data_IF_220909076794
#
_entry.id   IF_220909076794
#
_cell.length_a   1.000
_cell.length_b   1.000
_cell.length_c   1.000
_cell.angle_alpha   90.00
_cell.angle_beta   90.00
_cell.angle_gamma   90.00
#
_symmetry.space_group_name_H-M   'P 1'
#
loop_
_entity.id
_entity.type
_entity.pdbx_description
1 polymer ?
#
# COMPACT_ATOMS: atom_id res chain seq x y z
N UNK A 1 12.70 15.16 -8.67
CA UNK A 1 13.84 14.44 -8.01
C UNK A 1 13.87 15.20 -6.98
N UNK A 2 14.40 14.73 -5.70
CA UNK A 2 14.48 15.62 -4.29
C UNK A 2 15.96 16.60 -4.46
N UNK A 3 16.69 17.22 -3.48
CA UNK A 3 18.18 17.79 -3.79
C UNK A 3 18.71 17.38 -2.06
N UNK A 4 19.66 17.17 -2.24
CA UNK A 4 20.26 17.33 -0.88
C UNK A 4 20.08 18.57 0.09
N UNK A 5 19.97 18.29 0.79
CA UNK A 5 20.02 19.61 1.78
C UNK A 5 21.36 20.24 2.15
N UNK A 6 22.41 19.37 2.36
CA UNK A 6 23.73 20.35 2.41
C UNK A 6 24.14 20.39 1.51
N UNK A 7 24.38 19.73 0.25
CA UNK A 7 25.03 19.56 -0.70
C UNK A 7 24.48 20.34 -2.30
N UNK A 8 22.80 20.37 -2.05
CA UNK A 8 22.29 20.73 -3.26
C UNK A 8 22.13 19.30 -4.27
N UNK A 9 22.93 18.83 -4.38
CA UNK A 9 23.55 17.43 -5.14
C UNK A 9 21.77 16.77 -5.69
N UNK A 10 21.72 16.33 -6.58
CA UNK A 10 20.56 15.62 -7.27
C UNK A 10 20.51 13.77 -6.41
N UNK A 11 19.65 13.58 -5.36
CA UNK A 11 18.72 12.77 -4.96
C UNK A 11 18.82 11.43 -5.79
N UNK A 12 19.30 10.38 -6.06
CA UNK A 12 18.65 9.57 -6.65
C UNK A 12 17.07 9.06 -5.98
N UNK A 13 16.25 8.12 -6.85
CA UNK A 13 15.11 7.69 -6.37
C UNK A 13 15.45 6.78 -5.00
N UNK A 14 14.43 7.27 -4.45
CA UNK A 14 14.59 5.77 -2.91
C UNK A 14 16.16 5.84 -2.36
N UNK A 15 17.15 6.82 -2.16
CA UNK A 15 17.92 6.51 -1.70
C UNK A 15 18.06 8.01 -1.02
N UNK A 16 18.19 7.46 0.47
CA UNK A 16 18.37 8.18 1.29
C UNK A 16 19.79 9.12 1.89
N UNK A 17 20.62 8.06 1.32
CA UNK A 17 21.96 9.38 1.04
C UNK A 17 22.26 9.71 0.41
N UNK A 18 23.10 10.71 0.05
CA UNK A 18 23.85 11.61 -0.69
C UNK A 18 24.95 11.03 -1.09
N UNK A 19 25.17 10.49 -2.94
CA UNK A 19 26.10 10.00 -2.89
C UNK A 19 27.10 10.72 -3.16
N UNK A 20 27.31 11.98 -2.94
CA UNK A 20 28.16 13.32 -3.23
C UNK A 20 28.92 13.47 -1.43
N UNK A 21 27.68 13.84 -0.96
CA UNK A 21 28.49 14.18 0.52
C UNK A 21 28.08 13.11 2.04
N UNK A 22 27.58 12.34 1.42
CA UNK A 22 27.02 10.96 2.44
C UNK A 22 26.22 11.56 3.09
N UNK A 23 25.83 13.00 3.46
CA UNK A 23 24.26 13.09 4.51
C UNK A 23 23.22 12.14 4.30
N UNK A 24 22.79 12.13 5.25
CA UNK A 24 21.66 11.52 4.84
C UNK A 24 20.40 12.34 5.05
N UNK A 25 19.34 11.97 4.15
CA UNK A 25 18.45 13.30 3.84
C UNK A 25 16.72 12.88 4.24
N UNK A 26 16.30 13.84 4.70
CA UNK A 26 14.53 13.47 5.37
C UNK A 26 14.23 13.78 3.91
N UNK A 27 13.64 12.75 3.13
CA UNK A 27 12.30 13.00 1.41
C UNK A 27 11.38 13.52 1.88
N UNK A 28 11.01 12.69 2.89
CA UNK A 28 9.34 13.16 3.03
C UNK A 28 8.59 14.06 3.72
N UNK A 29 9.62 14.68 4.58
CA UNK A 29 9.01 15.62 4.97
C UNK A 29 9.56 16.76 5.28
N UNK A 30 10.83 17.13 4.71
CA UNK A 30 11.89 18.17 4.29
C UNK A 30 11.20 18.95 2.98
N UNK A 31 11.15 20.09 3.12
CA UNK A 31 10.36 21.24 2.42
C UNK A 31 9.25 20.59 1.39
N UNK A 32 8.44 20.08 2.13
CA UNK A 32 7.16 18.97 1.88
C UNK A 32 6.00 19.76 2.15
N UNK A 33 6.11 19.16 3.89
CA UNK A 33 5.39 18.84 5.01
C UNK A 33 6.24 19.57 5.81
N UNK A 34 5.36 21.06 5.89
CA UNK A 34 5.68 21.68 7.74
C UNK A 34 5.59 20.82 8.90
N UNK A 35 6.37 20.01 9.83
CA UNK A 35 6.12 19.51 10.78
C UNK A 35 7.10 20.06 11.87
N UNK A 36 6.45 19.88 12.53
CA UNK A 36 6.78 20.48 14.25
C UNK A 36 6.90 19.54 15.16
N UNK A 37 7.82 19.12 16.15
CA UNK A 37 8.13 18.19 17.15
C UNK A 37 7.34 18.20 18.12
N UNK A 38 6.53 17.62 18.48
CA UNK A 38 5.75 17.57 20.00
C UNK A 38 5.77 16.92 21.07
N UNK A 39 6.53 15.86 21.14
CA UNK A 39 7.57 14.88 22.02
C UNK A 39 8.54 14.43 21.29
N UNK A 40 9.73 14.67 21.63
CA UNK A 40 11.03 14.41 20.94
C UNK A 40 11.26 13.12 22.00
N UNK A 41 10.99 12.26 22.97
CA UNK A 41 11.18 11.02 23.20
C UNK A 41 9.87 10.24 23.82
N UNK A 42 9.40 9.67 22.82
CA UNK A 42 7.86 9.30 22.29
C UNK A 42 8.11 7.78 23.07
N UNK A 43 7.44 7.13 23.37
CA UNK A 43 7.69 5.83 23.91
C UNK A 43 7.33 4.46 23.33
N UNK A 44 7.51 4.85 22.09
CA UNK A 44 6.85 3.61 20.81
C UNK A 44 9.02 3.80 20.43
N UNK A 45 9.49 2.67 20.42
CA UNK A 45 10.74 2.47 19.52
C UNK A 45 11.01 2.36 18.08
N UNK A 46 11.92 2.74 17.23
CA UNK A 46 11.91 2.64 16.13
C UNK A 46 12.81 1.28 15.39
N UNK A 47 11.89 0.58 15.06
CA UNK A 47 11.98 -1.07 14.52
C UNK A 47 13.65 -0.94 13.61
N UNK A 48 13.99 -0.40 13.11
CA UNK A 48 15.31 -0.53 12.33
C UNK A 48 16.38 0.35 13.61
N UNK A 49 16.16 1.18 14.11
CA UNK A 49 17.19 1.73 15.09
C UNK A 49 17.54 1.82 16.40
N UNK A 50 16.13 1.43 17.10
CA UNK A 50 16.22 0.59 18.30
C UNK A 50 16.30 2.25 19.41
N UNK A 51 15.83 2.91 18.78
CA UNK A 51 15.68 4.80 19.18
C UNK A 51 14.31 4.91 19.92
N UNK A 52 14.16 5.84 20.97
CA UNK A 52 12.79 6.63 20.56
C UNK A 52 12.70 7.26 19.19
N UNK A 53 10.81 7.12 19.26
CA UNK A 53 10.21 7.71 18.13
C UNK A 53 9.55 9.17 18.32
N UNK A 54 9.96 10.24 17.85
CA UNK A 54 9.75 11.71 18.04
C UNK A 54 7.70 11.59 17.87
N UNK A 55 7.52 12.16 18.52
CA UNK A 55 5.76 12.44 18.09
C UNK A 55 5.83 14.24 17.45
N UNK A 56 5.73 13.81 15.59
CA UNK A 56 5.68 15.36 14.89
C UNK A 56 3.82 15.37 14.82
N UNK A 57 3.81 16.82 14.71
CA UNK A 57 2.49 16.87 13.97
C UNK A 57 2.73 18.10 12.57
N UNK A 58 1.70 17.15 11.81
CA UNK A 58 2.03 17.42 10.38
C UNK A 58 0.76 18.01 10.20
N UNK A 59 0.93 19.16 8.94
CA UNK A 59 -0.55 20.19 8.68
C UNK A 59 -1.30 20.67 9.75
N UNK A 60 -0.98 22.32 9.67
CA UNK A 60 -1.71 22.92 10.17
C UNK A 60 -3.54 22.88 10.69
N UNK A 61 -4.17 22.19 9.53
CA UNK A 61 -5.36 22.16 9.76
C UNK A 61 -5.90 20.98 10.12
N UNK A 62 -5.52 19.93 10.16
CA UNK A 62 -5.98 18.44 10.43
C UNK A 62 -5.23 17.72 11.44
N UNK A 63 -4.22 18.89 12.44
CA UNK A 63 -3.78 18.44 13.58
C UNK A 63 -2.99 16.58 13.83
N UNK A 64 -2.70 16.35 12.57
CA UNK A 64 -1.97 14.79 12.40
C UNK A 64 -0.74 14.81 13.22
N UNK A 65 -1.07 13.51 14.28
CA UNK A 65 0.10 13.43 14.97
C UNK A 65 0.97 12.30 14.50
N UNK A 66 1.96 12.54 13.89
CA UNK A 66 3.10 10.71 13.50
C UNK A 66 4.03 10.50 14.58
N UNK A 67 4.70 9.42 14.35
CA UNK A 67 5.90 9.08 14.96
C UNK A 67 6.81 9.03 13.72
N UNK A 68 8.00 9.43 14.21
CA UNK A 68 8.73 9.57 13.06
C UNK A 68 10.46 9.26 14.18
N UNK A 69 11.20 8.85 13.46
CA UNK A 69 12.49 8.52 13.63
C UNK A 69 13.28 9.68 13.25
N UNK A 70 14.08 9.96 13.86
CA UNK A 70 15.19 11.29 14.08
C UNK A 70 16.41 11.17 13.36
N UNK A 71 16.30 9.50 13.02
CA UNK A 71 18.33 8.67 12.61
C UNK A 71 17.80 8.08 11.44
N UNK A 72 16.76 7.48 10.91
CA UNK A 72 16.47 7.18 9.73
C UNK A 72 15.32 7.44 8.89
N UNK A 73 14.72 8.24 9.62
CA UNK A 73 13.40 9.16 8.98
C UNK A 73 12.36 8.35 8.77
N UNK A 74 12.24 7.24 9.12
CA UNK A 74 11.17 6.55 8.98
C UNK A 74 9.80 7.02 9.89
N UNK A 75 8.72 6.59 9.06
CA UNK A 75 7.49 6.98 10.10
C UNK A 75 6.53 5.49 10.28
N UNK A 76 5.84 6.00 11.17
CA UNK A 76 4.59 5.42 12.31
C UNK A 76 3.19 5.95 11.91
N UNK A 77 2.24 5.37 11.26
CA UNK A 77 0.80 5.97 11.10
C UNK A 77 -0.13 5.07 11.91
N UNK A 78 -0.27 5.26 12.70
CA UNK A 78 -1.76 4.94 13.39
C UNK A 78 -2.89 4.74 12.34
N UNK A 79 -3.77 4.02 13.22
CA UNK A 79 -4.60 3.50 12.04
C UNK A 79 -5.46 4.71 11.33
N UNK A 80 -5.89 4.88 9.43
CA UNK A 80 -6.31 5.50 9.17
C UNK A 80 -5.52 7.11 8.91
N UNK A 81 -4.38 7.62 9.63
CA UNK A 81 -3.16 8.60 9.84
C UNK A 81 -2.55 8.52 8.37
N UNK A 82 -2.60 7.47 7.54
CA UNK A 82 -1.92 7.40 6.70
C UNK A 82 -2.68 7.72 5.08
N UNK A 83 -4.20 7.26 5.23
CA UNK A 83 -4.79 7.76 4.41
C UNK A 83 -5.07 9.39 4.75
N UNK A 84 -5.65 10.04 5.66
CA UNK A 84 -5.29 10.87 6.10
C UNK A 84 -4.84 12.06 5.62
N UNK A 85 -3.35 11.79 5.46
CA UNK A 85 -2.14 12.46 4.74
C UNK A 85 -2.09 12.21 3.46
N UNK A 86 -2.68 11.25 3.00
CA UNK A 86 -2.72 11.22 1.42
C UNK A 86 -3.99 11.75 0.70
N UNK A 87 -4.84 12.04 1.29
CA UNK A 87 -6.50 12.55 0.63
C UNK A 87 -5.97 14.54 1.27
N UNK A 88 -5.33 14.49 2.37
CA UNK A 88 -4.97 15.93 2.76
C UNK A 88 -4.44 16.70 1.74
N UNK A 89 -2.96 15.86 1.11
CA UNK A 89 -1.50 16.24 0.71
C UNK A 89 -2.05 16.26 -1.42
N UNK A 90 -2.75 15.25 -1.79
CA UNK A 90 -3.31 15.31 -2.64
C UNK A 90 -5.09 15.53 -3.35
N UNK A 91 -5.28 16.43 -4.16
CA UNK A 91 -6.48 16.66 -4.32
C UNK A 91 -6.80 16.25 -4.97
N UNK A 92 -8.74 15.55 -5.55
CA UNK A 92 -9.14 14.49 -6.53
C UNK A 92 -8.86 14.67 -7.61
N UNK A 93 -8.25 13.68 -8.40
CA UNK A 93 -7.70 13.30 -9.68
C UNK A 93 -9.05 12.54 -10.26
N UNK A 94 -9.35 13.41 -11.53
CA UNK A 94 -10.19 12.78 -12.32
C UNK A 94 -10.11 11.35 -13.12
N UNK A 95 -8.83 11.22 -13.72
CA UNK A 95 -8.36 9.95 -14.34
C UNK A 95 -6.93 9.54 -14.29
N UNK A 96 -6.35 8.51 -14.15
CA UNK A 96 -5.52 7.72 -14.32
C UNK A 96 -4.44 7.86 -15.23
N UNK A 97 -3.20 8.15 -14.95
CA UNK A 97 -1.67 8.21 -16.08
C UNK A 97 -1.17 6.92 -15.88
N UNK A 98 -1.38 5.33 -16.98
CA UNK A 98 -0.95 4.63 -16.86
C UNK A 98 0.52 4.40 -16.86
N UNK A 99 1.05 5.27 -18.70
CA UNK A 99 2.18 5.35 -18.14
C UNK A 99 3.19 6.16 -17.71
N UNK A 100 2.62 7.25 -16.38
CA UNK A 100 3.29 7.82 -15.59
C UNK A 100 3.27 6.85 -14.38
N UNK A 101 2.20 5.80 -13.94
CA UNK A 101 2.26 5.15 -12.80
C UNK A 101 3.15 4.00 -12.86
N UNK A 102 3.56 3.64 -14.05
CA UNK A 102 5.10 2.34 -14.92
C UNK A 102 6.41 3.42 -14.13
N UNK A 103 6.52 4.74 -15.13
CA UNK A 103 7.61 5.29 -14.79
C UNK A 103 7.60 5.87 -13.36
N UNK A 104 6.76 5.83 -12.98
CA UNK A 104 7.36 5.76 -10.99
C UNK A 104 7.58 4.93 -10.50
N UNK A 105 7.15 3.21 -10.86
CA UNK A 105 7.97 2.77 -10.01
C UNK A 105 9.32 1.97 -10.78
N UNK A 106 8.88 2.17 -11.84
CA UNK A 106 10.49 1.61 -12.79
C UNK A 106 11.59 2.42 -12.74
N UNK A 107 11.61 3.88 -12.44
CA UNK A 107 12.64 4.89 -11.47
C UNK A 107 12.84 4.46 -10.18
N UNK A 108 11.92 4.03 -9.14
CA UNK A 108 11.70 4.38 -8.13
C UNK A 108 12.13 2.36 -7.55
N UNK A 109 12.40 1.75 -8.44
CA UNK A 109 12.75 -0.06 -8.20
C UNK A 109 14.04 -0.06 -8.06
N UNK A 110 14.28 -0.91 -6.65
CA UNK A 110 15.57 -1.07 -6.38
C UNK A 110 15.82 -2.43 -5.99
N UNK A 111 16.59 -3.70 -7.42
CA UNK A 111 16.55 -4.78 -6.98
C UNK A 111 17.13 -5.68 -5.75
N UNK A 112 18.15 -4.60 -5.39
CA UNK A 112 19.08 -5.68 -4.37
C UNK A 112 19.05 -4.54 -2.74
N UNK A 113 17.92 -4.35 -2.41
CA UNK A 113 17.29 -3.72 -1.37
C UNK A 113 16.88 -5.09 -0.63
N UNK A 114 17.86 -5.66 0.49
CA UNK A 114 17.45 -6.29 1.52
C UNK A 114 16.32 -6.39 2.42
N UNK A 115 15.47 -7.90 2.23
CA UNK A 115 14.12 -7.46 3.03
C UNK A 115 14.96 -7.92 4.57
N UNK A 116 13.99 -6.46 5.03
CA UNK A 116 13.95 -6.65 6.82
C UNK A 116 12.65 -6.58 7.09
N UNK A 117 12.47 -7.83 8.15
CA UNK A 117 11.06 -7.70 8.76
C UNK A 117 10.87 -7.24 9.99
N UNK A 118 10.20 -6.28 10.12
CA UNK A 118 10.18 -5.31 11.44
C UNK A 118 9.05 -5.54 12.12
N UNK A 119 9.61 -5.39 13.51
CA UNK A 119 8.70 -5.49 14.67
C UNK A 119 7.67 -4.35 14.85
N UNK A 120 6.54 -4.67 14.87
CA UNK A 120 5.41 -3.13 15.46
C UNK A 120 5.97 -2.36 16.29
N UNK A 121 6.08 -1.05 16.75
CA UNK A 121 6.36 -0.71 17.59
C UNK A 121 5.41 -0.70 19.06
N UNK A 122 4.15 -0.95 18.76
CA UNK A 122 3.42 -0.86 19.94
C UNK A 122 3.20 -1.93 20.52
N UNK A 123 3.18 -3.18 19.62
CA UNK A 123 3.05 -4.40 20.15
C UNK A 123 4.08 -5.80 19.89
N UNK A 124 5.25 -5.03 19.73
CA UNK A 124 6.44 -5.94 18.70
C UNK A 124 6.52 -6.86 18.03
N UNK A 125 5.09 -7.29 17.71
CA UNK A 125 5.22 -8.21 17.22
C UNK A 125 5.54 -8.13 15.65
N UNK A 126 5.75 -9.24 14.39
CA UNK A 126 6.35 -8.68 13.24
C UNK A 126 5.23 -7.94 12.21
N UNK A 127 5.54 -7.32 12.02
CA UNK A 127 4.41 -6.25 10.82
C UNK A 127 4.71 -7.26 9.10
N UNK A 128 3.47 -7.11 8.65
CA UNK A 128 3.40 -8.14 7.43
C UNK A 128 3.19 -6.98 6.64
N UNK A 129 4.52 -7.06 5.47
CA UNK A 129 5.06 -6.49 4.58
C UNK A 129 3.97 -6.80 3.22
N UNK A 130 3.19 -5.72 2.69
CA UNK A 130 2.11 -5.76 1.59
C UNK A 130 1.94 -4.69 0.71
N UNK A 131 2.40 -4.67 -0.70
CA UNK A 131 1.91 -3.30 -1.40
C UNK A 131 0.81 -2.82 -0.94
N UNK A 132 0.72 -1.60 -0.46
CA UNK A 132 -0.01 -0.40 -0.37
C UNK A 132 -1.58 -0.78 -1.07
N UNK A 133 -0.94 -0.34 -2.78
CA UNK A 133 -2.10 -0.21 -3.53
C UNK A 133 -1.22 -0.94 -4.78
N UNK A 134 -2.33 -1.04 -6.08
CA UNK A 134 -2.22 -1.70 -6.90
C UNK A 134 -1.45 -0.77 -7.90
N UNK A 135 -0.05 -1.44 -8.15
CA UNK A 135 0.97 -1.03 -9.00
C UNK A 135 1.29 0.43 -8.46
N UNK A 136 1.56 0.75 -6.60
CA UNK A 136 2.12 1.61 -6.23
C UNK A 136 3.12 1.60 -5.64
N UNK A 137 4.29 0.15 -6.12
CA UNK A 137 5.33 -0.07 -5.93
C UNK A 137 6.33 0.19 -4.57
N UNK A 138 5.01 0.41 -3.64
CA UNK A 138 5.77 0.69 -2.07
C UNK A 138 4.94 -0.45 -1.66
N UNK A 139 5.82 -0.89 -0.64
CA UNK A 139 6.11 -2.36 0.12
C UNK A 139 6.47 -1.55 1.26
N UNK A 140 4.68 -1.77 2.20
CA UNK A 140 4.77 -1.03 4.11
C UNK A 140 4.86 -2.11 4.52
N UNK A 141 5.67 -2.01 5.70
CA UNK A 141 4.94 -3.26 6.81
C UNK A 141 3.91 -2.62 7.94
N UNK A 142 2.79 -3.68 7.84
CA UNK A 142 1.33 -3.09 8.39
C UNK A 142 1.39 -4.43 9.65
N UNK A 143 1.04 -3.45 10.63
CA UNK A 143 0.20 -4.34 11.73
C UNK A 143 -0.97 -4.33 11.72
N UNK A 144 -1.81 -5.61 12.10
CA UNK A 144 -2.60 -5.93 11.80
C UNK A 144 -4.01 -5.07 12.87
N UNK A 145 -3.70 -4.94 13.78
CA UNK A 145 -4.07 -3.67 15.01
C UNK A 145 -3.61 -2.14 15.12
N UNK A 146 -2.39 -1.92 15.05
CA UNK A 146 -1.78 -0.63 15.59
C UNK A 146 -1.29 0.56 14.41
N UNK A 147 -1.28 0.26 13.44
CA UNK A 147 -0.79 0.79 12.55
C UNK A 147 0.40 0.61 11.01
N UNK A 148 0.52 1.18 10.02
CA UNK A 148 1.40 1.40 9.21
C UNK A 148 2.65 2.12 9.65
N UNK A 149 3.87 0.88 9.06
CA UNK A 149 5.33 1.54 9.11
C UNK A 149 6.23 1.91 7.66
N UNK A 150 6.55 3.13 7.04
CA UNK A 150 7.13 3.60 5.94
C UNK A 150 8.56 3.57 6.14
N UNK A 151 9.10 2.70 5.61
CA UNK A 151 10.35 3.59 5.25
C UNK A 151 10.50 5.46 4.66
N UNK A 152 11.51 5.96 5.00
CA UNK A 152 12.00 7.36 4.20
C UNK A 152 12.16 7.70 2.92
N UNK A 153 11.65 8.16 2.31
CA UNK A 153 10.92 8.39 0.81
C UNK A 153 9.75 7.61 0.45
N UNK A 154 9.37 6.74 0.87
CA UNK A 154 7.85 5.84 0.22
C UNK A 154 6.72 6.89 0.41
N UNK A 155 6.62 7.77 1.36
CA UNK A 155 5.43 8.94 1.45
C UNK A 155 5.29 9.26 0.38
N UNK A 156 6.55 10.08 0.01
CA UNK A 156 6.84 10.76 -1.52
C UNK A 156 6.10 9.90 -2.40
N UNK A 157 6.63 8.60 -2.47
CA UNK A 157 6.35 7.68 -3.88
C UNK A 157 4.97 7.63 -3.52
N UNK A 158 4.06 7.20 -2.47
CA UNK A 158 2.57 7.17 -2.29
C UNK A 158 2.07 8.39 -2.78
N UNK A 159 2.83 9.60 -2.51
CA UNK A 159 2.25 10.77 -3.25
C UNK A 159 2.06 11.22 -4.48
N UNK A 160 3.68 10.82 -5.16
CA UNK A 160 3.44 10.83 -6.58
C UNK A 160 2.47 9.83 -7.32
N UNK A 161 2.28 8.33 -6.93
CA UNK A 161 1.40 7.83 -7.24
C UNK A 161 -0.25 8.01 -7.42
N UNK A 162 -0.36 8.26 -6.27
CA UNK A 162 -2.18 9.09 -5.95
C UNK A 162 -2.04 10.10 -6.91
N UNK A 163 -0.87 10.83 -6.93
CA UNK A 163 -1.29 12.45 -8.20
C UNK A 163 -1.03 12.03 -9.39
N UNK A 164 -0.46 10.71 -9.54
CA UNK A 164 -1.13 10.03 -11.24
C UNK A 164 -2.24 9.23 -11.19
N UNK A 165 -3.19 9.21 -10.36
CA UNK A 165 -4.34 8.90 -10.16
C UNK A 165 -4.57 7.12 -9.59
N UNK A 166 -3.11 6.63 -9.20
CA UNK A 166 -2.98 4.95 -8.88
C UNK A 166 -4.35 4.91 -7.68
N UNK A 167 -5.23 5.94 -7.06
CA UNK A 167 -5.90 5.35 -6.05
C UNK A 167 -7.18 4.89 -6.94
N UNK A 168 -7.71 5.97 -7.90
CA UNK A 168 -8.42 5.48 -8.71
C UNK A 168 -8.44 3.96 -9.17
N UNK A 169 -7.03 4.00 -10.07
CA UNK A 169 -6.90 2.60 -10.49
C UNK A 169 -7.03 1.23 -9.85
N UNK A 170 -6.62 1.93 -8.64
CA UNK A 170 -6.57 0.30 -7.21
C UNK A 170 -7.85 -0.04 -6.64
N UNK A 171 -9.19 0.93 -6.72
CA UNK A 171 -10.19 1.01 -6.64
C UNK A 171 -11.20 0.22 -7.81
N UNK A 172 -10.69 0.17 -9.02
CA UNK A 172 -11.44 -0.08 -10.31
C UNK A 172 -11.19 -1.54 -10.03
N UNK A 173 -9.16 -1.82 -9.90
CA UNK A 173 -9.29 -3.23 -9.62
C UNK A 173 -9.32 -4.44 -8.77
N UNK A 174 -9.21 -3.56 -7.78
CA UNK A 174 -10.35 -4.13 -6.38
C UNK A 174 -11.42 -4.42 -6.66
N UNK A 175 -12.25 -3.73 -7.11
CA UNK A 175 -13.43 -4.26 -7.52
C UNK A 175 -13.60 -5.13 -8.74
N UNK A 176 -13.05 -5.07 -9.86
CA UNK A 176 -13.04 -5.85 -10.97
C UNK A 176 -12.44 -7.88 -10.26
N UNK A 177 -11.75 -7.81 -9.28
CA UNK A 177 -11.06 -8.95 -8.20
C UNK A 177 -12.07 -9.32 -7.86
N UNK A 178 -12.95 -8.37 -7.11
CA UNK A 178 -14.15 -8.85 -6.16
C UNK A 178 -15.36 -9.57 -6.94
N UNK A 179 -15.51 -9.08 -7.97
CA UNK A 179 -16.33 -9.59 -9.02
C UNK A 179 -16.20 -11.18 -9.47
N UNK A 180 -14.94 -11.04 -9.94
CA UNK A 180 -14.18 -12.82 -10.70
C UNK A 180 -14.62 -13.33 -9.27
N UNK A 181 -13.69 -13.22 -8.18
CA UNK A 181 -14.34 -14.24 -7.31
C UNK A 181 -15.93 -14.76 -6.72
N UNK A 182 -16.38 -13.58 -6.46
CA UNK A 182 -18.76 -13.96 -6.52
C UNK A 182 -18.37 -14.58 -7.47
N UNK A 183 -18.07 -14.35 -8.76
CA UNK A 183 -18.47 -15.21 -9.84
C UNK A 183 -18.10 -16.80 -9.68
N UNK A 184 -16.62 -16.91 -9.64
CA UNK A 184 -15.82 -18.30 -9.11
C UNK A 184 -16.36 -19.05 -8.32
N UNK A 185 -17.03 -18.17 -7.25
CA UNK A 185 -17.80 -18.96 -6.16
C UNK A 185 -18.81 -19.51 -6.55
N UNK A 186 -19.70 -18.55 -7.08
CA UNK A 186 -20.67 -18.95 -7.71
C UNK A 186 -21.00 -19.96 -8.74
N UNK A 187 -20.00 -20.20 -9.23
CA UNK A 187 -19.69 -21.04 -10.13
C UNK A 187 -19.14 -22.68 -9.33
N UNK A 188 -18.54 -22.37 -8.72
CA UNK A 188 -17.75 -23.81 -7.56
C UNK A 188 -18.97 -24.19 -7.09
N UNK A 189 -19.78 -23.31 -6.28
CA UNK A 189 -20.93 -24.00 -5.29
C UNK A 189 -22.24 -24.17 -6.43
N UNK A 190 -22.44 -23.97 -7.63
CA UNK A 190 -23.55 -24.28 -8.66
C UNK A 190 -22.44 -25.94 -8.91
N UNK A 191 -21.90 -26.04 -9.45
CA UNK A 191 -20.78 -27.21 -9.55
C UNK A 191 -21.22 -28.48 -8.36
N UNK A 192 -20.93 -28.02 -7.16
CA UNK A 192 -21.12 -28.60 -6.09
C UNK A 192 -22.37 -29.23 -6.22
N UNK A 193 -23.42 -28.63 -5.83
CA UNK A 193 -24.89 -28.77 -6.27
C UNK A 193 -25.79 -29.70 -7.30
N UNK A 194 -25.17 -29.27 -8.48
CA UNK A 194 -25.38 -30.31 -9.88
C UNK A 194 -24.50 -31.90 -9.14
N UNK A 195 -23.70 -31.64 -9.01
CA UNK A 195 -22.69 -33.20 -8.79
C UNK A 195 -23.40 -33.87 -7.23
N UNK A 196 -24.15 -32.95 -6.06
CA UNK A 196 -24.32 -33.76 -5.04
C UNK A 196 -26.20 -34.22 -5.75
N UNK A 197 -26.68 -33.38 -6.48
CA UNK A 197 -28.04 -33.89 -7.07
C UNK A 197 -28.06 -35.22 -8.04
N UNK A 198 -26.98 -35.16 -8.67
CA UNK A 198 -26.43 -36.58 -9.51
C UNK A 198 -26.33 -37.54 -8.62
N UNK A 199 -25.93 -37.56 -7.51
CA UNK A 199 -25.24 -38.76 -7.49
C UNK A 199 -26.89 -40.34 -6.59
N UNK A 200 -28.21 -39.47 -6.60
CA UNK A 200 -28.94 -39.99 -6.46
C UNK A 200 -30.50 -40.04 -7.48
N UNK A 201 -29.97 -39.73 -8.87
CA UNK A 201 -30.79 -40.49 -10.04
C UNK A 201 -30.02 -42.04 -10.80
N UNK A 202 -31.31 -42.63 -10.33
CA UNK A 202 -31.58 -43.76 -11.69
C UNK A 202 -31.81 -43.54 -12.97
N UNK A 203 -31.22 -43.78 -13.95
CA UNK A 203 -31.23 -43.53 -15.45
C UNK A 203 -33.42 -43.51 -16.16
N UNK A 204 -33.06 -42.51 -16.02
CA UNK A 204 -34.47 -42.21 -17.48
C UNK A 204 -34.63 -40.82 -17.71
N UNK A 205 -34.43 -40.10 -19.44
CA UNK A 205 -34.52 -39.29 -19.76
C UNK A 205 -34.11 -38.01 -19.16
N UNK A 206 -34.30 -37.34 -18.51
CA UNK A 206 -34.51 -36.24 -17.41
C UNK A 206 -32.79 -35.63 -17.49
N UNK A 207 -31.80 -35.90 -17.47
CA UNK A 207 -30.39 -36.04 -17.29
C UNK A 207 -30.24 -35.41 -18.50
N UNK A 208 -30.35 -35.53 -19.73
CA UNK A 208 -29.51 -35.18 -20.71
C UNK A 208 -30.62 -33.50 -21.32
N UNK A 209 -31.25 -32.78 -20.48
CA UNK A 209 -32.07 -31.77 -20.56
C UNK A 209 -31.71 -31.07 -19.39
N UNK A 210 -31.60 -31.57 -18.56
CA UNK A 210 -30.75 -31.05 -17.18
C UNK A 210 -29.40 -30.66 -17.86
N UNK A 211 -28.07 -31.12 -18.29
CA UNK A 211 -26.79 -31.26 -18.46
C UNK A 211 -27.03 -30.11 -19.69
N UNK A 212 -27.77 -30.03 -20.83
CA UNK A 212 -28.14 -28.69 -21.91
C UNK A 212 -28.45 -27.49 -21.01
N UNK A 213 -29.55 -27.46 -20.05
CA UNK A 213 -29.79 -25.81 -19.14
C UNK A 213 -28.44 -25.93 -18.66
N UNK A 214 -27.96 -26.99 -17.84
CA UNK A 214 -26.08 -26.66 -17.26
C UNK A 214 -25.65 -25.86 -17.84
N UNK A 215 -25.14 -26.27 -19.26
CA UNK A 215 -24.39 -25.88 -20.03
C UNK A 215 -24.69 -24.39 -20.61
N UNK A 216 -25.97 -24.35 -20.96
CA UNK A 216 -26.55 -22.61 -21.51
C UNK A 216 -26.50 -22.11 -20.59
N UNK A 217 -26.51 -22.20 -19.27
CA UNK A 217 -26.39 -21.41 -18.17
C UNK A 217 -24.56 -21.22 -17.92
N UNK A 218 -24.25 -22.10 -17.94
CA UNK A 218 -22.71 -22.20 -18.13
C UNK A 218 -22.14 -20.39 -18.79
N UNK A 219 -22.29 -21.04 -20.73
CA UNK A 219 -21.96 -19.76 -21.44
C UNK A 219 -22.75 -18.67 -21.03
N UNK A 220 -24.18 -18.11 -20.46
CA UNK A 220 -24.49 -16.83 -19.95
C UNK A 220 -23.86 -16.53 -19.36
N UNK A 221 -22.93 -16.84 -18.36
CA UNK A 221 -22.25 -16.57 -17.32
C UNK A 221 -20.26 -16.35 -17.53
N UNK A 222 -20.09 -16.51 -19.12
CA UNK A 222 -19.07 -15.96 -19.48
C UNK A 222 -18.96 -14.46 -20.13
#
# INVERSE_FOLDING_TARGET
MARCATCSAPLAANTQVCRYCGVRNDIDLHGKQGFRVVDAGGRRECPQCGIGLQTVALNREADLHIERCAQCFGLFFDPGELEVLLDGSVAQVADFNLPLLQNINRERYQPERPVKYLKCPVCQVLMNRMLYGYQSGVVVNRCRSHGVWLDNGQVSHLLEWKKAGGQLLDRKKTAERQARAGTETAKRAFSSDYAAAGSGRTASGESEVLEAIAAVVFKLFE
#
